data_IF_791599231086
#
_entry.id   IF_791599231086
#
_cell.length_a   1.000
_cell.length_b   1.000
_cell.length_c   1.000
_cell.angle_alpha   90.00
_cell.angle_beta   90.00
_cell.angle_gamma   90.00
#
_symmetry.space_group_name_H-M   'P 1'
#
loop_
_entity.id
_entity.type
_entity.pdbx_description
1 polymer ?
#
# COMPACT_ATOMS: atom_id res chain seq x y z
N UNK A 1 18.48 -13.69 -3.65
CA UNK A 1 17.47 -14.40 -2.43
C UNK A 1 16.16 -14.70 -3.10
N UNK A 2 16.12 -16.32 -3.19
CA UNK A 2 15.43 -16.94 -3.76
C UNK A 2 14.01 -17.24 -2.65
N UNK A 3 12.70 -16.71 -2.55
CA UNK A 3 11.84 -17.47 -1.78
C UNK A 3 11.17 -18.28 -2.69
N UNK A 4 10.91 -19.86 -2.00
CA UNK A 4 10.01 -20.84 -2.08
C UNK A 4 8.66 -20.06 -2.46
N UNK A 5 7.65 -20.74 -3.77
CA UNK A 5 6.37 -20.07 -3.82
C UNK A 5 5.51 -20.22 -2.77
N UNK A 6 4.71 -19.39 -2.26
CA UNK A 6 3.59 -19.32 -1.04
C UNK A 6 3.09 -20.88 -1.39
N UNK A 7 3.00 -21.21 -0.24
CA UNK A 7 2.17 -22.90 0.18
C UNK A 7 0.63 -22.86 -0.38
N UNK A 8 0.53 -21.70 -0.12
CA UNK A 8 -1.44 -21.37 -0.55
C UNK A 8 -1.29 -20.10 -1.11
N UNK A 9 -1.64 -20.09 -2.61
CA UNK A 9 -1.56 -18.88 -3.27
C UNK A 9 -2.99 -17.45 -2.61
N UNK A 10 -3.46 -18.21 -1.73
CA UNK A 10 -4.73 -17.49 -1.50
C UNK A 10 -4.12 -16.30 -0.07
N UNK A 11 -2.64 -16.55 0.35
CA UNK A 11 -2.16 -15.92 1.92
C UNK A 11 -1.85 -14.82 1.05
N UNK A 12 -2.14 -14.13 1.86
CA UNK A 12 -1.87 -12.50 2.04
C UNK A 12 -0.45 -12.31 3.38
N UNK A 13 0.75 -11.98 1.91
CA UNK A 13 1.45 -11.89 2.96
C UNK A 13 1.76 -10.43 3.49
N UNK A 14 1.53 -10.04 5.09
CA UNK A 14 1.59 -8.69 5.21
C UNK A 14 2.60 -7.72 4.98
N UNK A 15 4.23 -8.56 4.45
CA UNK A 15 4.74 -7.66 3.94
C UNK A 15 5.09 -7.60 2.87
N UNK A 16 4.41 -7.32 1.84
CA UNK A 16 4.04 -7.60 0.96
C UNK A 16 3.23 -6.55 -0.01
N UNK A 17 2.28 -6.93 0.97
CA UNK A 17 0.80 -6.23 0.85
C UNK A 17 0.54 -4.53 1.76
N UNK A 18 -0.07 -4.21 1.18
CA UNK A 18 -0.45 -3.03 1.54
C UNK A 18 -1.34 -3.03 3.00
N UNK A 19 -0.68 -2.29 4.28
CA UNK A 19 -1.82 -2.99 5.54
C UNK A 19 -3.03 -2.78 5.06
N UNK A 20 -3.94 -2.29 4.80
CA UNK A 20 -5.49 -2.38 4.73
C UNK A 20 -5.73 -3.14 3.27
N UNK A 21 -5.17 -3.81 3.24
CA UNK A 21 -5.41 -5.27 2.13
C UNK A 21 -5.43 -6.50 2.55
N UNK A 22 -7.19 -6.67 2.48
CA UNK A 22 -7.54 -7.36 3.64
C UNK A 22 -8.27 -8.33 2.61
N UNK A 23 -9.06 -9.62 3.01
CA UNK A 23 -9.98 -10.30 2.15
C UNK A 23 -10.85 -10.62 3.02
N UNK A 24 -12.09 -10.13 2.17
CA UNK A 24 -13.18 -10.34 3.01
C UNK A 24 -14.33 -11.44 3.08
N UNK A 25 -15.41 -11.24 3.74
CA UNK A 25 -15.90 -12.80 3.92
C UNK A 25 -16.71 -13.46 2.56
N UNK A 26 -16.89 -12.66 1.19
CA UNK A 26 -17.27 -13.13 0.37
C UNK A 26 -15.89 -13.91 -0.86
N UNK A 27 -14.53 -14.16 0.02
CA UNK A 27 -13.35 -14.07 -0.69
C UNK A 27 -12.98 -13.23 -1.23
N UNK A 28 -13.46 -11.85 -1.96
CA UNK A 28 -13.11 -10.97 -2.35
C UNK A 28 -12.09 -10.01 -1.44
N UNK A 29 -10.65 -9.35 -2.66
CA UNK A 29 -9.99 -8.79 -1.94
C UNK A 29 -10.25 -7.36 -1.64
N UNK A 30 -9.84 -6.31 -0.73
CA UNK A 30 -10.63 -5.08 -0.59
C UNK A 30 -8.73 -4.30 0.22
N UNK A 31 -9.03 -2.83 -0.52
CA UNK A 31 -8.06 -2.19 -0.17
C UNK A 31 -8.75 -0.86 0.36
N UNK A 32 -8.21 -0.43 1.90
CA UNK A 32 -9.10 0.55 2.44
C UNK A 32 -10.50 0.54 3.01
N UNK A 33 -10.42 -0.83 2.75
CA UNK A 33 -11.71 -1.15 2.46
C UNK A 33 -12.92 -1.62 1.56
N UNK A 34 -12.39 -1.04 0.46
CA UNK A 34 -13.66 -1.28 -0.82
C UNK A 34 -12.95 -2.24 -2.20
N UNK A 35 -13.75 -3.04 -2.29
CA UNK A 35 -13.30 -4.14 -3.24
C UNK A 35 -13.07 -3.94 -4.54
N UNK A 36 -11.52 -4.68 -4.91
CA UNK A 36 -11.02 -4.29 -6.22
C UNK A 36 -11.56 -4.56 -7.19
N UNK A 37 -12.57 -5.91 -7.37
CA UNK A 37 -13.64 -5.68 -8.05
C UNK A 37 -14.72 -4.59 -8.53
N UNK A 38 -14.92 -3.86 -7.26
CA UNK A 38 -15.29 -2.36 -7.81
C UNK A 38 -14.38 -1.24 -7.92
N UNK A 39 -13.22 -1.10 -7.59
CA UNK A 39 -12.55 -0.37 -8.44
C UNK A 39 -12.53 -0.71 -9.62
N UNK A 40 -11.98 -1.46 -9.82
CA UNK A 40 -11.83 -1.85 -11.47
C UNK A 40 -12.97 -1.57 -12.39
N UNK A 41 -14.09 -1.88 -11.75
CA UNK A 41 -15.48 -1.50 -11.90
C UNK A 41 -15.54 0.13 -12.82
N UNK A 42 -15.21 1.18 -11.56
CA UNK A 42 -15.59 2.51 -11.39
C UNK A 42 -14.28 2.80 -12.01
N UNK A 43 -13.14 2.96 -11.69
CA UNK A 43 -11.57 3.26 -12.53
C UNK A 43 -11.47 2.74 -13.91
N UNK A 44 -11.57 1.44 -14.33
CA UNK A 44 -11.62 0.14 -15.25
C UNK A 44 -10.14 -0.16 -15.30
N UNK A 45 -9.08 -0.76 -16.28
CA UNK A 45 -8.24 -1.39 -16.14
C UNK A 45 -7.16 -1.48 -16.93
N UNK A 46 -5.82 -1.52 -17.07
CA UNK A 46 -4.63 -1.29 -15.79
C UNK A 46 -5.09 -0.19 -15.02
N UNK A 47 -5.34 -0.30 -13.94
CA UNK A 47 -5.35 0.53 -12.97
C UNK A 47 -3.94 0.70 -11.42
N UNK A 48 -3.54 1.62 -11.20
CA UNK A 48 -2.84 1.64 -9.91
C UNK A 48 -3.74 2.39 -8.63
N UNK A 49 -3.85 1.43 -7.70
CA UNK A 49 -4.51 1.94 -6.35
C UNK A 49 -3.41 2.20 -4.91
N UNK A 50 -3.83 3.43 -4.95
CA UNK A 50 -2.65 3.78 -3.51
C UNK A 50 -3.56 3.68 -2.35
N UNK A 51 -2.88 2.75 -1.55
CA UNK A 51 -3.37 3.06 0.10
C UNK A 51 -2.48 4.05 0.95
N UNK A 52 -3.52 4.91 0.90
CA UNK A 52 -2.96 6.42 1.77
C UNK A 52 -2.72 6.15 3.08
N UNK A 53 -3.35 5.18 4.04
CA UNK A 53 -3.01 4.63 5.12
C UNK A 53 -1.93 3.92 5.24
N UNK A 54 -1.69 3.31 4.50
CA UNK A 54 -0.09 2.50 4.30
C UNK A 54 0.91 3.37 3.88
N UNK A 55 0.66 4.71 3.17
CA UNK A 55 1.66 5.34 2.61
C UNK A 55 1.97 6.18 3.98
N UNK A 56 1.02 6.93 4.85
CA UNK A 56 1.26 7.65 6.07
C UNK A 56 1.94 7.04 6.83
N UNK A 57 1.25 5.85 7.20
CA UNK A 57 2.21 4.65 8.13
C UNK A 57 3.73 4.03 8.02
N UNK A 58 4.01 4.31 6.68
CA UNK A 58 5.53 4.04 6.47
C UNK A 58 6.01 5.54 6.45
N UNK A 59 5.79 6.68 6.11
CA UNK A 59 6.15 7.91 6.82
C UNK A 59 6.57 8.22 7.90
N UNK A 60 5.41 7.66 8.83
CA UNK A 60 5.57 7.72 10.46
C UNK A 60 6.76 6.79 11.02
N UNK A 61 6.92 5.59 10.52
CA UNK A 61 7.78 4.85 11.14
C UNK A 61 9.21 5.40 10.43
N UNK A 62 9.36 5.83 9.28
CA UNK A 62 10.90 6.23 8.71
C UNK A 62 10.89 7.20 10.00
N UNK A 63 10.27 8.62 10.20
CA UNK A 63 10.11 9.31 11.00
C UNK A 63 10.77 9.40 12.50
N UNK A 64 10.13 7.93 13.08
CA UNK A 64 10.31 7.62 14.32
C UNK A 64 11.51 6.72 14.20
N UNK A 65 11.86 6.05 13.33
CA UNK A 65 13.29 5.80 13.25
C UNK A 65 14.47 6.00 13.23
N UNK A 66 14.34 7.29 12.65
CA UNK A 66 15.38 8.49 12.42
C UNK A 66 15.05 9.58 13.93
N UNK A 67 14.95 9.26 14.76
CA UNK A 67 14.38 10.30 14.93
C UNK A 67 14.17 11.99 15.53
N UNK A 68 13.78 12.64 16.41
CA UNK A 68 13.30 13.99 16.10
C UNK A 68 15.00 14.72 15.62
N UNK A 69 15.90 14.37 15.41
CA UNK A 69 16.64 15.23 14.75
C UNK A 69 17.09 15.60 13.74
N UNK A 70 16.48 14.49 13.03
CA UNK A 70 16.79 13.99 11.58
C UNK A 70 15.73 14.29 10.47
N UNK A 71 16.04 14.83 9.80
CA UNK A 71 15.48 14.57 8.46
C UNK A 71 14.71 13.77 7.28
N UNK A 72 14.13 13.26 7.81
CA UNK A 72 13.69 12.28 6.29
C UNK A 72 12.76 12.62 5.09
N UNK A 73 13.57 12.37 3.77
CA UNK A 73 13.24 12.61 2.23
C UNK A 73 12.28 12.17 1.87
N UNK A 74 11.13 11.98 1.03
CA UNK A 74 10.31 11.32 0.38
C UNK A 74 11.35 11.81 -1.24
N UNK A 75 11.75 10.30 -1.97
CA UNK A 75 12.28 10.82 -2.77
C UNK A 75 11.75 10.63 -4.04
N UNK A 76 10.86 11.77 -4.61
CA UNK A 76 10.06 11.72 -5.45
C UNK A 76 9.95 11.05 -7.17
N UNK A 77 11.41 10.11 -7.22
CA UNK A 77 11.36 9.54 -8.22
C UNK A 77 11.05 8.45 -8.26
N UNK A 78 10.42 8.08 -7.31
CA UNK A 78 9.48 6.69 -6.80
C UNK A 78 8.01 6.97 -7.25
N UNK A 79 7.30 7.44 -6.91
CA UNK A 79 6.25 8.38 -7.84
C UNK A 79 5.90 9.68 -7.36
N UNK A 80 5.05 10.34 -8.18
CA UNK A 80 5.46 11.99 -8.25
C UNK A 80 4.01 12.49 -8.55
N UNK A 81 3.42 13.13 -7.72
CA UNK A 81 1.65 13.36 -8.31
C UNK A 81 1.05 14.79 -6.91
N UNK A 82 0.36 15.20 -7.49
CA UNK A 82 -0.38 16.47 -6.56
C UNK A 82 -1.14 15.83 -5.33
N UNK A 83 -1.10 14.66 -5.72
CA UNK A 83 -2.09 13.71 -4.29
C UNK A 83 -0.60 13.36 -3.33
N UNK A 84 0.44 13.03 -3.85
CA UNK A 84 1.70 12.83 -3.10
C UNK A 84 1.80 13.22 -2.05
N UNK A 85 1.99 15.19 -2.94
CA UNK A 85 2.49 15.80 -2.15
C UNK A 85 2.06 16.45 -1.09
N UNK A 86 0.75 16.20 -1.30
CA UNK A 86 -0.20 16.42 0.20
C UNK A 86 -0.21 15.55 1.09
N UNK A 87 -0.04 14.47 0.83
CA UNK A 87 0.18 13.45 1.83
C UNK A 87 1.66 13.39 3.04
N UNK A 88 2.85 14.02 2.22
CA UNK A 88 3.84 13.98 2.98
C UNK A 88 3.84 15.75 4.01
#
# INVERSE_FOLDING_TARGET
HYSAPAADLNVLDEKVWSRTVTRDADGALTVGGITVARLAEEFGTPAYFLDESDFRARCRAWADAFGPDADVFYAGKAFLSRAVVRWL
#
